data_IF_844280215839
#
_entry.id   IF_844280215839
#
_cell.length_a   1.000
_cell.length_b   1.000
_cell.length_c   1.000
_cell.angle_alpha   90.00
_cell.angle_beta   90.00
_cell.angle_gamma   90.00
#
_symmetry.space_group_name_H-M   'P 1'
#
loop_
_entity.id
_entity.type
_entity.pdbx_description
1 polymer ?
#
# COMPACT_ATOMS: atom_id res chain seq x y z
N UNK A 1 -6.71 -16.45 20.19
CA UNK A 1 -7.91 -15.56 19.45
C UNK A 1 -6.77 -14.55 18.78
N UNK A 2 -6.56 -14.20 17.70
CA UNK A 2 -5.76 -13.35 17.38
C UNK A 2 -6.04 -11.92 18.19
N UNK A 3 -5.47 -11.21 18.67
CA UNK A 3 -5.99 -9.69 19.12
C UNK A 3 -5.98 -8.73 17.85
N UNK A 4 -7.00 -8.72 17.38
CA UNK A 4 -6.80 -7.88 16.02
C UNK A 4 -7.13 -6.55 17.45
N UNK A 5 -6.03 -5.89 16.91
CA UNK A 5 -5.51 -4.31 17.21
C UNK A 5 -7.01 -3.21 16.62
N UNK A 6 -7.80 -2.23 17.55
CA UNK A 6 -8.62 -1.75 16.74
C UNK A 6 -8.55 -0.46 15.96
N UNK A 7 -8.75 -0.81 15.14
CA UNK A 7 -8.46 0.31 13.80
C UNK A 7 -8.51 1.77 14.49
N UNK A 8 -7.42 2.64 13.78
CA UNK A 8 -7.19 4.15 14.65
C UNK A 8 -8.62 4.51 13.55
N UNK A 9 -8.77 5.47 14.20
CA UNK A 9 -9.73 6.81 13.89
C UNK A 9 -9.27 7.36 12.69
N UNK A 10 -9.91 8.13 11.55
CA UNK A 10 -9.95 8.80 10.74
C UNK A 10 -9.36 10.25 11.01
N UNK A 11 -8.54 10.73 10.61
CA UNK A 11 -8.29 11.78 10.96
C UNK A 11 -9.49 13.27 11.00
N UNK A 12 -10.25 12.99 9.80
CA UNK A 12 -11.83 13.39 9.47
C UNK A 12 -12.87 12.92 10.87
N UNK A 13 -12.62 11.67 11.28
CA UNK A 13 -13.42 11.67 12.64
C UNK A 13 -13.26 11.92 14.01
N UNK A 14 -11.55 12.27 13.71
CA UNK A 14 -11.24 12.77 15.16
C UNK A 14 -11.43 14.59 14.87
N UNK A 15 -11.62 14.76 13.85
CA UNK A 15 -12.20 16.38 13.79
C UNK A 15 -13.31 16.71 14.11
N UNK A 16 -14.34 15.43 13.65
CA UNK A 16 -15.72 15.46 13.81
C UNK A 16 -16.47 14.90 14.98
N UNK A 17 -15.73 14.18 15.85
CA UNK A 17 -15.91 13.62 17.00
C UNK A 17 -15.21 14.25 18.16
N UNK A 18 -16.16 14.74 19.46
CA UNK A 18 -15.06 15.22 20.53
C UNK A 18 -15.04 14.01 21.85
N UNK A 19 -13.98 14.07 22.16
CA UNK A 19 -13.68 13.24 23.31
C UNK A 19 -14.79 12.59 24.04
N UNK A 20 -16.04 13.13 24.65
CA UNK A 20 -17.25 12.57 25.47
C UNK A 20 -17.76 12.03 24.37
N UNK A 21 -17.77 12.71 22.80
CA UNK A 21 -18.94 11.39 22.12
C UNK A 21 -18.51 10.38 21.73
N UNK A 22 -16.99 9.94 21.79
CA UNK A 22 -16.48 9.14 22.09
C UNK A 22 -16.64 7.59 23.17
N UNK A 23 -16.49 8.53 24.00
CA UNK A 23 -17.13 7.62 25.50
C UNK A 23 -18.72 7.35 25.39
N UNK A 24 -19.29 8.40 24.93
CA UNK A 24 -20.97 8.10 24.72
C UNK A 24 -21.01 6.96 23.99
N UNK A 25 -20.32 6.69 22.45
CA UNK A 25 -20.79 5.54 21.49
C UNK A 25 -19.70 4.58 21.92
N UNK A 26 -18.57 4.46 22.63
CA UNK A 26 -18.57 3.22 23.08
C UNK A 26 -19.36 2.43 24.42
N UNK A 27 -20.47 3.59 24.70
CA UNK A 27 -21.78 3.03 26.12
C UNK A 27 -22.61 2.75 25.42
N UNK A 28 -22.64 3.32 23.93
CA UNK A 28 -24.17 2.75 22.88
C UNK A 28 -24.24 0.94 23.40
N UNK A 29 -23.40 -0.13 22.87
CA UNK A 29 -24.05 -1.42 23.78
C UNK A 29 -24.67 -1.59 24.59
N UNK A 30 -24.08 -0.81 25.92
CA UNK A 30 -24.94 -1.36 27.14
C UNK A 30 -25.98 -0.31 27.62
N UNK A 31 -26.53 0.32 26.28
CA UNK A 31 -27.78 1.01 27.03
C UNK A 31 -28.78 0.00 26.77
N UNK A 32 -30.10 -0.05 27.23
CA UNK A 32 -31.01 -0.59 26.49
C UNK A 32 -31.80 -0.46 24.99
N UNK A 33 -32.08 -1.43 24.64
CA UNK A 33 -32.00 -1.70 22.99
C UNK A 33 -33.21 -0.48 22.66
N UNK A 34 -34.09 -0.01 23.45
CA UNK A 34 -35.27 0.92 23.27
C UNK A 34 -34.23 2.07 23.13
N UNK A 35 -33.02 2.30 23.75
CA UNK A 35 -32.22 3.94 23.40
C UNK A 35 -31.33 3.84 23.17
N UNK A 36 -30.96 2.63 22.67
CA UNK A 36 -29.80 2.65 21.66
C UNK A 36 -30.08 3.40 20.19
N UNK A 37 -31.57 3.04 19.60
CA UNK A 37 -32.02 3.30 18.44
C UNK A 37 -31.44 5.16 18.34
N UNK A 38 -32.36 5.58 19.62
CA UNK A 38 -32.11 7.40 19.58
C UNK A 38 -30.55 7.70 20.01
N UNK A 39 -29.83 7.10 20.62
CA UNK A 39 -28.89 7.64 20.98
C UNK A 39 -27.80 7.44 19.85
N UNK A 40 -27.89 6.14 18.82
CA UNK A 40 -27.15 6.30 17.87
C UNK A 40 -27.35 7.55 16.99
N UNK A 41 -28.79 7.63 16.74
CA UNK A 41 -29.38 9.06 16.08
C UNK A 41 -28.78 10.06 16.41
N UNK A 42 -28.58 10.46 17.75
CA UNK A 42 -28.26 11.75 18.55
C UNK A 42 -26.97 11.84 17.79
N UNK A 43 -25.76 10.61 18.48
CA UNK A 43 -24.04 10.61 17.99
C UNK A 43 -24.12 11.14 16.70
N UNK A 44 -24.76 10.45 15.48
CA UNK A 44 -24.73 10.62 14.32
C UNK A 44 -25.03 12.35 13.61
N UNK A 45 -26.16 12.79 14.72
CA UNK A 45 -26.35 14.43 14.30
C UNK A 45 -25.81 15.04 14.75
N UNK A 46 -25.15 14.33 15.88
CA UNK A 46 -24.11 15.60 16.86
C UNK A 46 -22.84 15.62 15.85
N UNK A 47 -22.22 14.78 15.67
CA UNK A 47 -21.32 14.16 14.06
C UNK A 47 -21.08 15.35 13.10
N UNK A 48 -22.51 14.99 12.32
CA UNK A 48 -22.94 15.67 11.17
C UNK A 48 -23.03 17.23 11.30
N UNK A 49 -23.53 17.71 12.70
CA UNK A 49 -23.49 19.08 13.06
C UNK A 49 -22.15 19.65 13.05
N UNK A 50 -21.63 18.40 13.43
CA UNK A 50 -20.13 19.23 13.68
C UNK A 50 -19.01 19.31 12.19
N UNK A 51 -19.05 18.35 11.51
CA UNK A 51 -18.78 17.86 10.13
C UNK A 51 -19.56 19.38 9.48
N UNK A 52 -21.12 19.91 9.17
CA UNK A 52 -21.57 20.81 8.53
C UNK A 52 -20.55 22.22 9.37
N UNK A 53 -20.67 22.59 10.66
CA UNK A 53 -19.94 23.64 10.71
C UNK A 53 -18.41 23.59 10.91
N UNK A 54 -17.51 22.43 11.05
CA UNK A 54 -16.30 22.83 10.49
C UNK A 54 -15.95 23.41 8.80
N UNK A 55 -17.31 22.76 7.79
CA UNK A 55 -17.16 23.27 6.33
C UNK A 55 -18.30 24.36 6.48
N UNK A 56 -18.36 25.00 6.98
CA UNK A 56 -19.61 25.52 6.65
C UNK A 56 -18.75 27.16 6.16
N UNK A 57 -17.85 27.30 6.19
CA UNK A 57 -16.69 28.10 5.33
C UNK A 57 -15.80 27.72 5.03
N UNK A 58 -16.18 27.20 3.52
CA UNK A 58 -14.65 26.74 2.80
C UNK A 58 -14.33 27.76 2.36
N UNK A 59 -13.82 29.03 2.49
CA UNK A 59 -12.91 29.55 2.58
C UNK A 59 -11.58 29.46 3.16
N UNK A 60 -10.57 28.89 2.69
CA UNK A 60 -9.19 28.19 2.80
C UNK A 60 -9.41 27.04 3.74
N UNK A 61 -9.39 25.88 2.93
CA UNK A 61 -8.40 25.17 3.08
C UNK A 61 -7.02 25.54 2.59
N UNK A 62 -5.94 25.73 3.46
CA UNK A 62 -5.51 25.95 2.47
C UNK A 62 -4.86 24.51 1.53
N UNK A 63 -4.78 25.40 0.63
CA UNK A 63 -4.05 24.21 -0.43
C UNK A 63 -2.37 23.64 0.33
N UNK A 64 -2.05 22.44 0.15
CA UNK A 64 -0.78 21.53 0.41
C UNK A 64 0.00 22.29 -0.52
N UNK A 65 1.08 23.75 0.20
CA UNK A 65 1.74 24.19 -1.10
C UNK A 65 2.19 23.38 -2.29
N UNK A 66 1.27 24.12 -3.33
CA UNK A 66 1.89 23.37 -4.58
C UNK A 66 3.19 23.83 -5.29
N UNK A 67 4.08 23.26 -4.12
CA UNK A 67 5.71 23.29 -4.07
C UNK A 67 6.57 21.86 -3.59
N UNK A 68 5.69 21.23 -3.40
CA UNK A 68 6.38 19.82 -3.30
C UNK A 68 6.41 18.55 -4.37
N UNK A 69 7.29 17.95 -5.39
CA UNK A 69 7.31 17.36 -6.22
C UNK A 69 6.22 16.46 -6.59
N UNK A 70 5.77 15.86 -7.21
CA UNK A 70 4.85 15.78 -7.80
C UNK A 70 4.97 13.89 -6.99
N UNK A 71 5.96 13.40 -7.02
CA UNK A 71 5.82 12.53 -6.60
C UNK A 71 6.67 12.00 -4.90
N UNK A 72 7.30 13.41 -4.43
CA UNK A 72 6.46 13.91 -2.74
C UNK A 72 5.20 13.69 -2.04
N UNK A 73 4.28 14.40 -3.17
CA UNK A 73 2.97 14.60 -2.75
C UNK A 73 2.18 13.23 -2.47
N UNK A 74 2.54 12.08 -3.35
CA UNK A 74 1.92 10.91 -3.85
C UNK A 74 2.39 9.87 -2.80
N UNK A 75 3.81 9.73 -1.80
CA UNK A 75 4.55 9.23 -0.74
C UNK A 75 4.01 9.87 0.59
N UNK A 76 3.63 10.87 0.67
CA UNK A 76 2.96 11.39 1.69
C UNK A 76 1.24 10.92 1.95
N UNK A 77 0.96 10.76 1.20
CA UNK A 77 -0.84 10.21 0.26
C UNK A 77 -0.40 8.83 1.44
N UNK A 78 0.51 7.87 0.76
CA UNK A 78 0.74 6.60 1.06
C UNK A 78 1.13 6.27 2.39
N UNK A 79 2.07 7.42 3.06
CA UNK A 79 2.12 7.11 4.79
C UNK A 79 0.78 7.42 5.31
N UNK A 80 0.24 8.03 4.70
CA UNK A 80 -0.91 8.59 5.73
C UNK A 80 -2.26 7.48 5.22
N UNK A 81 -2.17 6.76 4.49
CA UNK A 81 -3.10 6.11 4.39
C UNK A 81 -2.76 4.59 4.97
N UNK A 82 -1.08 4.02 4.87
CA UNK A 82 -0.72 2.96 6.00
C UNK A 82 -1.32 2.46 7.15
N UNK A 83 -1.57 3.19 8.15
CA UNK A 83 -2.22 2.81 9.40
C UNK A 83 -3.88 2.58 9.37
N UNK A 84 -4.07 2.51 8.24
CA UNK A 84 -5.64 2.26 7.83
C UNK A 84 -6.05 1.09 7.04
N UNK A 85 -5.01 0.76 6.68
CA UNK A 85 -5.39 -0.74 5.72
C UNK A 85 -4.58 -1.98 6.70
N UNK A 86 -5.54 -2.77 5.93
CA UNK A 86 -5.27 -4.25 6.64
C UNK A 86 -3.60 -4.92 6.36
N UNK A 87 -2.96 -5.90 7.48
CA UNK A 87 -1.35 -5.57 7.17
C UNK A 87 -0.81 -6.49 6.01
N UNK A 88 -1.44 -7.40 5.53
CA UNK A 88 -1.37 -7.95 4.02
C UNK A 88 -1.40 -6.46 2.97
N UNK A 89 -2.36 -5.46 2.98
CA UNK A 89 -2.32 -5.01 2.07
C UNK A 89 -1.36 -3.69 2.36
N UNK A 90 -0.68 -3.10 3.71
CA UNK A 90 0.08 -2.58 4.00
C UNK A 90 1.72 -3.07 3.47
N UNK A 91 1.68 -4.16 3.74
CA UNK A 91 2.86 -5.58 3.16
C UNK A 91 2.67 -4.78 1.71
N UNK A 92 1.91 -5.08 0.77
CA UNK A 92 1.55 -5.07 -0.60
C UNK A 92 2.15 -3.35 -0.86
N UNK A 93 1.54 -2.28 -0.65
CA UNK A 93 2.44 -1.34 -0.68
C UNK A 93 3.44 -0.85 -0.47
N UNK A 94 4.38 -1.25 0.72
CA UNK A 94 5.50 -1.35 1.25
C UNK A 94 6.81 -1.99 0.09
N UNK A 95 5.73 -2.64 -0.68
CA UNK A 95 7.25 -3.60 -1.93
C UNK A 95 6.63 -2.73 -2.70
N UNK A 96 5.44 -2.06 -2.73
CA UNK A 96 5.32 -1.03 -4.25
C UNK A 96 6.01 0.36 -4.07
N UNK A 97 6.14 0.89 -2.94
CA UNK A 97 6.73 1.92 -2.64
C UNK A 97 8.53 1.40 -2.69
N UNK A 98 8.90 0.38 -2.12
CA UNK A 98 10.37 0.04 -2.59
C UNK A 98 10.88 -0.52 -3.46
N UNK A 99 9.92 -1.26 -4.76
CA UNK A 99 9.80 -0.94 -6.43
C UNK A 99 10.33 0.69 -6.74
N UNK A 100 9.11 1.19 -6.31
CA UNK A 100 9.48 2.62 -6.98
C UNK A 100 11.07 3.17 -6.48
N UNK A 101 11.11 3.41 -5.50
CA UNK A 101 12.55 3.32 -4.92
C UNK A 101 13.83 3.20 -5.42
N UNK A 102 13.59 1.55 -5.61
CA UNK A 102 14.55 0.87 -6.63
C UNK A 102 14.79 1.21 -8.18
N UNK A 103 13.83 1.86 -8.70
CA UNK A 103 13.75 2.35 -10.15
C UNK A 103 13.67 3.30 -10.06
N UNK A 104 13.69 4.91 -9.46
CA UNK A 104 14.26 6.02 -9.66
C UNK A 104 15.77 5.87 -8.68
N UNK A 105 16.43 4.83 -8.20
CA UNK A 105 17.87 5.07 -7.53
C UNK A 105 18.38 4.19 -8.97
N UNK A 106 17.63 3.59 -10.00
CA UNK A 106 18.62 2.61 -11.01
C UNK A 106 18.53 3.83 -11.94
N UNK A 107 17.22 4.68 -12.10
CA UNK A 107 17.34 5.80 -13.18
C UNK A 107 18.41 6.97 -12.80
N UNK A 108 18.40 7.66 -11.58
CA UNK A 108 19.85 8.38 -10.94
C UNK A 108 20.82 7.85 -11.38
N UNK A 109 21.21 6.57 -11.27
CA UNK A 109 22.65 6.18 -11.92
C UNK A 109 22.68 6.36 -13.54
N UNK A 110 21.77 5.53 -14.11
CA UNK A 110 21.51 5.73 -15.47
C UNK A 110 21.63 6.81 -16.15
N UNK A 111 21.16 7.91 -15.43
CA UNK A 111 21.58 9.08 -16.03
C UNK A 111 22.80 9.78 -15.63
N UNK A 112 23.01 9.30 -14.32
CA UNK A 112 24.67 10.14 -13.76
C UNK A 112 26.16 8.85 -14.55
N UNK A 113 25.62 7.66 -15.13
CA UNK A 113 26.04 6.85 -15.97
C UNK A 113 26.73 6.84 -17.09
N UNK A 114 26.26 8.11 -18.09
CA UNK A 114 26.45 8.41 -19.19
C UNK A 114 27.44 8.79 -19.55
N UNK A 115 28.63 8.14 -19.09
CA UNK A 115 29.72 8.25 -19.79
C UNK A 115 31.01 6.92 -19.69
N UNK A 116 30.21 5.56 -19.20
CA UNK A 116 30.82 4.62 -19.65
C UNK A 116 29.99 2.88 -18.80
N UNK A 117 28.96 3.31 -18.34
CA UNK A 117 28.87 1.71 -17.78
C UNK A 117 26.72 1.41 -18.54
N UNK A 118 27.45 0.52 -18.56
CA UNK A 118 25.88 -0.49 -18.99
C UNK A 118 25.80 -1.09 -17.66
N UNK A 119 24.54 -0.13 -17.08
CA UNK A 119 23.79 -0.48 -15.93
C UNK A 119 22.28 -1.62 -16.46
N UNK A 120 22.59 -2.41 -16.31
CA UNK A 120 21.16 -3.01 -16.27
C UNK A 120 20.17 -3.28 -14.83
N UNK A 121 19.18 -2.89 -15.12
CA UNK A 121 18.24 -2.41 -13.96
C UNK A 121 17.48 -4.09 -13.34
N UNK A 122 17.82 -4.85 -14.62
CA UNK A 122 17.38 -6.31 -13.99
C UNK A 122 18.40 -7.18 -12.96
N UNK A 123 19.52 -6.63 -13.32
CA UNK A 123 20.77 -7.48 -12.32
C UNK A 123 20.24 -7.01 -10.17
N UNK A 124 19.79 -5.67 -10.55
CA UNK A 124 19.53 -4.94 -9.18
C UNK A 124 18.23 -5.57 -8.63
N UNK A 125 17.31 -5.91 -9.27
CA UNK A 125 16.03 -6.39 -8.64
C UNK A 125 16.17 -8.14 -8.66
N UNK A 126 16.87 -8.75 -9.32
CA UNK A 126 17.31 -9.86 -9.03
C UNK A 126 18.44 -10.16 -8.15
N UNK A 127 19.29 -9.34 -7.55
CA UNK A 127 20.01 -9.05 -6.15
C UNK A 127 19.43 -9.01 -4.83
N UNK A 128 17.75 -8.99 -4.98
CA UNK A 128 17.27 -8.40 -4.01
C UNK A 128 16.30 -9.23 -3.83
N UNK A 129 16.12 -10.07 -4.70
CA UNK A 129 15.44 -11.78 -4.66
C UNK A 129 15.70 -12.23 -3.10
N UNK A 130 15.21 -13.33 -2.64
CA UNK A 130 15.15 -14.16 -1.59
C UNK A 130 16.33 -15.11 -2.83
N UNK A 131 17.24 -16.20 -2.19
CA UNK A 131 17.74 -17.22 -2.74
C UNK A 131 16.23 -18.51 -3.43
N UNK A 132 15.49 -18.80 -2.50
CA UNK A 132 14.44 -19.25 -3.05
C UNK A 132 13.73 -18.54 -4.13
N UNK A 133 13.45 -17.00 -4.37
CA UNK A 133 12.78 -16.62 -5.06
C UNK A 133 13.82 -16.79 -6.68
N UNK A 134 15.03 -16.49 -6.22
CA UNK A 134 16.16 -16.38 -7.50
C UNK A 134 15.80 -18.03 -7.79
N UNK A 135 16.19 -18.97 -7.37
CA UNK A 135 15.85 -20.66 -7.05
C UNK A 135 14.42 -20.45 -8.48
N UNK A 136 13.73 -20.42 -8.16
CA UNK A 136 12.65 -21.02 -8.96
C UNK A 136 12.35 -19.81 -9.95
N UNK A 137 12.90 -18.59 -9.86
CA UNK A 137 13.00 -17.70 -11.50
C UNK A 137 13.92 -18.63 -12.29
N UNK A 138 15.00 -19.12 -11.97
CA UNK A 138 15.99 -19.75 -12.81
C UNK A 138 15.58 -21.41 -13.12
N UNK A 139 14.98 -21.59 -12.18
CA UNK A 139 14.45 -23.50 -12.45
C UNK A 139 12.92 -23.02 -14.17
N UNK A 140 12.10 -21.94 -13.77
CA UNK A 140 11.16 -21.87 -14.85
C UNK A 140 11.98 -21.37 -15.81
N UNK A 141 12.45 -20.53 -16.11
CA UNK A 141 13.62 -19.88 -17.04
C UNK A 141 14.67 -21.50 -17.89
N UNK A 142 14.88 -22.07 -16.80
CA UNK A 142 15.44 -23.47 -17.53
C UNK A 142 14.92 -24.50 -17.98
N UNK A 143 13.43 -24.75 -17.60
CA UNK A 143 12.39 -25.30 -18.27
C UNK A 143 11.81 -25.21 -19.75
N UNK A 144 11.94 -23.39 -19.50
CA UNK A 144 11.27 -22.79 -20.70
C UNK A 144 12.32 -22.87 -21.94
N UNK A 145 13.95 -23.22 -21.81
CA UNK A 145 14.95 -23.00 -22.32
C UNK A 145 14.95 -24.42 -22.73
N UNK A 146 14.81 -25.46 -22.54
CA UNK A 146 14.96 -26.80 -22.57
C UNK A 146 14.62 -26.75 -24.57
N UNK A 147 15.46 -27.25 -25.31
CA UNK A 147 14.72 -27.43 -26.53
C UNK A 147 14.02 -28.64 -26.28
N UNK A 148 12.72 -29.34 -26.88
CA UNK A 148 12.40 -30.80 -27.01
C UNK A 148 13.29 -31.61 -27.68
N UNK A 149 14.62 -32.25 -26.87
CA UNK A 149 15.63 -32.75 -27.95
C UNK A 149 15.89 -34.11 -27.14
N UNK A 150 14.57 -35.22 -27.27
CA UNK A 150 14.70 -36.53 -27.35
C UNK A 150 13.81 -36.93 -28.07
N UNK A 151 13.75 -37.55 -28.66
CA UNK A 151 13.29 -38.76 -29.55
C UNK A 151 13.61 -39.22 -31.03
N UNK A 152 14.50 -40.17 -31.65
CA UNK A 152 14.86 -41.38 -31.07
C UNK A 152 16.34 -41.87 -31.99
N UNK A 153 17.50 -42.54 -31.25
CA UNK A 153 18.50 -42.80 -32.03
C UNK A 153 18.09 -44.46 -32.53
N UNK A 154 18.13 -44.77 -33.68
CA UNK A 154 17.85 -45.99 -33.96
C UNK A 154 17.00 -45.69 -35.27
N UNK A 155 18.02 -46.51 -36.48
CA UNK A 155 19.22 -47.94 -36.54
C UNK A 155 19.60 -47.57 -37.97
N UNK A 156 21.17 -47.87 -37.39
CA UNK A 156 21.92 -48.16 -38.68
C UNK A 156 21.82 -49.34 -39.77
N UNK A 157 21.38 -49.76 -40.63
CA UNK A 157 21.01 -50.56 -41.62
C UNK A 157 21.32 -49.98 -43.30
N UNK A 158 22.54 -49.69 -43.56
CA UNK A 158 22.96 -50.77 -45.10
C UNK A 158 22.20 -50.92 -46.17
N UNK A 159 22.35 -50.45 -46.87
CA UNK A 159 22.11 -50.53 -48.41
C UNK A 159 20.63 -51.60 -48.99
#
# INVERSE_FOLDING_TARGET
>A
MDEKTPRPMTPFDELVTSPQLQVIKLLLPYAPVSQQRILAAFIKLFELRQTILFFNGFRHMPEPDGQGDSADASDNILKCIRPYLDPGQAEMMDMAVNMRDIMDMAEMMRSSADENGSFDPAEMMLGMLSPEQKEMFETYSAMFSQPLDNTMKGDDSSE
#
